data_IF_867947267170
#
_entry.id   IF_867947267170
#
_cell.length_a   1.000
_cell.length_b   1.000
_cell.length_c   1.000
_cell.angle_alpha   90.00
_cell.angle_beta   90.00
_cell.angle_gamma   90.00
#
_symmetry.space_group_name_H-M   'P 1'
#
loop_
_entity.id
_entity.type
_entity.pdbx_description
1 polymer ?
#
# COMPACT_ATOMS: atom_id res chain seq x y z
N UNK A 1 73.38 -3.02 -24.05
CA UNK A 1 72.31 -3.46 -25.20
C UNK A 1 70.95 -4.07 -24.30
N UNK A 2 69.87 -3.66 -24.03
CA UNK A 2 68.75 -4.31 -23.96
C UNK A 2 68.04 -3.76 -22.20
N UNK A 3 67.23 -3.46 -22.02
CA UNK A 3 65.61 -3.49 -22.90
C UNK A 3 64.38 -2.59 -21.43
N UNK A 4 63.85 -1.97 -22.24
CA UNK A 4 62.56 -1.32 -21.63
C UNK A 4 61.77 -2.52 -20.59
N UNK A 5 61.09 -1.61 -19.54
CA UNK A 5 59.96 -1.76 -19.12
C UNK A 5 59.49 -0.64 -18.35
N UNK A 6 58.88 0.41 -18.78
CA UNK A 6 57.59 0.95 -18.15
C UNK A 6 56.69 0.23 -17.18
N UNK A 7 56.31 0.75 -15.94
CA UNK A 7 55.42 -0.05 -15.53
C UNK A 7 54.80 1.13 -14.63
N UNK A 8 54.15 2.00 -15.64
CA UNK A 8 53.10 2.90 -15.01
C UNK A 8 52.03 2.62 -14.23
N UNK A 9 52.09 2.33 -12.62
CA UNK A 9 51.12 2.21 -11.78
C UNK A 9 49.81 3.18 -11.31
N UNK A 10 48.79 3.28 -12.79
CA UNK A 10 47.75 4.09 -12.19
C UNK A 10 47.17 3.83 -11.08
N UNK A 11 47.31 4.12 -9.98
CA UNK A 11 46.58 3.95 -8.82
C UNK A 11 45.28 4.60 -8.64
N UNK A 12 44.04 3.84 -9.61
CA UNK A 12 42.90 4.34 -9.40
C UNK A 12 42.20 3.83 -8.59
N UNK A 13 42.38 4.93 -7.12
CA UNK A 13 41.67 4.88 -6.43
C UNK A 13 40.10 4.70 -6.33
N UNK A 14 39.29 3.87 -6.62
CA UNK A 14 37.83 3.15 -6.49
C UNK A 14 37.70 3.77 -5.49
N UNK A 15 37.13 4.96 -5.23
CA UNK A 15 36.02 5.31 -4.37
C UNK A 15 34.47 4.73 -5.03
N UNK A 16 34.82 3.45 -3.84
CA UNK A 16 33.62 2.95 -3.96
C UNK A 16 32.84 4.02 -3.20
N UNK A 17 32.18 5.00 -4.18
CA UNK A 17 30.78 5.82 -3.48
C UNK A 17 29.73 4.27 -3.21
N UNK A 18 30.02 4.31 -1.54
CA UNK A 18 28.43 3.81 -1.24
C UNK A 18 27.37 5.45 -2.01
N UNK A 19 26.85 4.57 -2.95
CA UNK A 19 25.47 5.58 -3.00
C UNK A 19 24.86 4.88 -2.07
N UNK A 20 24.84 5.14 -0.60
CA UNK A 20 24.18 5.41 1.01
C UNK A 20 23.02 6.14 -0.50
N UNK A 21 21.52 6.09 -0.65
CA UNK A 21 20.91 6.49 -1.54
C UNK A 21 20.39 6.83 0.75
N UNK A 22 20.68 8.45 0.66
CA UNK A 22 20.48 9.26 1.60
C UNK A 22 18.95 8.98 1.30
N UNK A 23 18.30 7.97 2.25
CA UNK A 23 16.89 8.11 2.29
C UNK A 23 16.32 9.55 2.47
N UNK A 24 15.78 10.21 1.41
CA UNK A 24 15.50 11.37 1.18
C UNK A 24 14.65 11.43 2.77
N UNK A 25 14.63 12.27 3.66
CA UNK A 25 14.13 12.65 5.01
C UNK A 25 12.93 12.36 5.12
N UNK A 26 12.27 11.47 5.42
CA UNK A 26 10.91 11.56 5.15
C UNK A 26 10.40 12.31 5.97
N UNK A 27 9.66 13.08 5.06
CA UNK A 27 8.98 14.61 5.35
C UNK A 27 8.21 14.18 6.69
N UNK A 28 8.50 15.43 7.68
CA UNK A 28 7.59 15.25 8.86
C UNK A 28 6.61 14.74 8.52
N UNK A 29 5.84 13.80 8.97
CA UNK A 29 4.05 13.95 8.30
C UNK A 29 3.60 14.90 9.45
N UNK A 30 2.56 15.43 8.18
CA UNK A 30 2.06 16.51 9.06
C UNK A 30 1.12 15.54 9.95
N UNK A 31 0.82 16.14 11.75
CA UNK A 31 0.31 15.92 12.59
C UNK A 31 -0.92 15.43 12.01
N UNK A 32 -1.01 13.98 12.47
CA UNK A 32 -2.07 13.35 11.80
C UNK A 32 -2.20 11.54 12.52
N UNK A 33 -2.90 10.63 11.66
CA UNK A 33 -3.33 9.34 12.36
C UNK A 33 -3.37 8.08 10.82
N UNK A 34 -3.25 7.23 10.97
CA UNK A 34 -2.94 6.18 10.31
C UNK A 34 -3.61 5.09 10.63
N UNK A 35 -4.00 3.87 9.52
CA UNK A 35 -4.46 2.66 9.68
C UNK A 35 -3.41 2.07 9.91
N UNK A 36 -3.34 0.56 10.42
CA UNK A 36 -2.53 0.02 10.47
C UNK A 36 -3.12 -1.45 10.24
N UNK A 37 -2.38 -2.06 9.26
CA UNK A 37 -3.34 -3.70 8.83
C UNK A 37 -2.49 -4.55 8.09
N UNK A 38 -2.43 -5.71 9.07
CA UNK A 38 -1.24 -6.95 9.50
C UNK A 38 -2.58 -7.94 8.72
N UNK A 39 -2.22 -8.16 7.06
CA UNK A 39 -2.77 -9.31 6.96
C UNK A 39 -2.51 -10.48 7.40
N UNK A 40 -3.44 -11.33 7.59
CA UNK A 40 -3.34 -12.84 7.53
C UNK A 40 -2.87 -13.55 6.29
N UNK A 41 -1.42 -13.68 6.26
CA UNK A 41 -1.29 -14.95 5.26
C UNK A 41 -2.10 -15.50 4.69
N UNK A 42 -2.30 -16.74 5.60
CA UNK A 42 -3.56 -18.21 5.25
C UNK A 42 -4.55 -17.44 4.38
N UNK A 43 -5.08 -16.27 4.55
CA UNK A 43 -5.97 -15.55 4.40
C UNK A 43 -6.09 -14.54 3.46
N UNK A 44 -5.07 -14.46 2.98
CA UNK A 44 -4.46 -13.23 2.24
C UNK A 44 -5.26 -13.07 0.50
N UNK A 45 -6.28 -13.48 0.10
CA UNK A 45 -6.92 -13.59 -1.12
C UNK A 45 -7.99 -14.27 -1.11
N UNK A 46 -9.08 -14.37 -2.46
CA UNK A 46 -9.94 -14.89 -2.42
C UNK A 46 -10.20 -16.08 -3.58
N UNK A 47 -10.23 -17.01 -2.84
CA UNK A 47 -9.61 -18.32 -3.54
C UNK A 47 -11.06 -18.36 -4.89
N UNK A 48 -10.56 -18.28 -5.98
CA UNK A 48 -11.37 -18.51 -7.05
C UNK A 48 -12.44 -19.65 -7.62
N UNK A 49 -12.05 -20.87 -7.40
CA UNK A 49 -12.31 -22.05 -7.43
C UNK A 49 -13.25 -22.11 -5.62
N UNK A 50 -13.73 -21.41 -4.83
CA UNK A 50 -14.67 -21.68 -3.51
C UNK A 50 -14.55 -20.46 -2.44
N UNK A 51 -14.87 -19.36 -3.77
CA UNK A 51 -15.72 -17.84 -3.28
C UNK A 51 -17.06 -18.07 -2.26
N UNK A 52 -17.89 -19.44 -2.49
CA UNK A 52 -18.48 -18.92 -1.33
C UNK A 52 -18.40 -19.23 0.60
N UNK A 53 -16.86 -19.70 0.55
CA UNK A 53 -16.66 -19.75 1.45
C UNK A 53 -15.05 -19.27 1.84
N UNK A 54 -13.91 -18.75 0.85
CA UNK A 54 -13.16 -18.18 0.88
C UNK A 54 -13.63 -16.64 1.79
N UNK A 55 -12.71 -16.43 2.61
CA UNK A 55 -12.26 -15.06 3.54
C UNK A 55 -11.13 -14.53 3.56
N UNK A 56 -11.20 -13.25 3.71
CA UNK A 56 -9.65 -12.49 3.96
C UNK A 56 -9.72 -11.75 4.91
N UNK A 57 -8.66 -11.98 5.98
CA UNK A 57 -8.73 -11.30 7.02
C UNK A 57 -7.15 -10.90 7.95
N UNK A 58 -7.31 -9.44 8.05
CA UNK A 58 -6.44 -8.73 8.83
C UNK A 58 -6.96 -8.40 9.93
N UNK A 59 -5.47 -7.95 10.95
CA UNK A 59 -5.78 -6.91 12.50
C UNK A 59 -5.17 -5.75 11.45
N UNK A 60 -6.20 -4.93 12.27
CA UNK A 60 -6.69 -3.23 11.89
C UNK A 60 -6.38 -2.58 13.56
N UNK A 61 -5.45 -1.71 13.40
CA UNK A 61 -5.19 -0.55 14.00
C UNK A 61 -5.37 0.19 14.10
N UNK A 62 -4.77 1.90 15.22
CA UNK A 62 -4.44 2.96 14.28
C UNK A 62 -3.44 3.43 15.10
N UNK A 63 -2.63 4.59 14.38
CA UNK A 63 -1.29 5.42 15.10
C UNK A 63 -1.76 6.16 14.98
N UNK A 64 -0.91 7.18 15.50
CA UNK A 64 -1.32 8.75 15.97
C UNK A 64 0.01 9.56 15.99
N UNK A 65 1.46 8.88 15.78
CA UNK A 65 2.73 9.19 15.64
C UNK A 65 2.80 9.95 17.10
N UNK A 66 2.20 9.13 17.97
CA UNK A 66 2.95 9.52 19.63
C UNK A 66 2.51 11.34 19.74
N UNK A 67 1.31 11.57 18.80
CA UNK A 67 0.39 13.16 18.65
C UNK A 67 -0.25 13.12 20.43
N UNK A 68 -0.57 11.65 20.69
CA UNK A 68 -1.25 11.54 22.04
C UNK A 68 -2.83 12.05 21.68
N UNK A 69 -3.42 12.27 20.44
CA UNK A 69 -5.05 12.34 20.52
C UNK A 69 -5.88 11.40 20.27
N UNK A 70 -5.07 10.15 19.85
CA UNK A 70 -5.57 8.82 19.78
C UNK A 70 -6.65 8.51 18.33
N UNK A 71 -6.59 7.27 17.84
CA UNK A 71 -7.31 7.27 17.06
C UNK A 71 -9.09 6.70 17.73
N UNK A 72 -9.94 7.60 17.09
CA UNK A 72 -11.38 7.56 17.49
C UNK A 72 -11.94 6.58 16.46
N UNK A 73 -11.88 6.43 15.15
CA UNK A 73 -12.22 5.25 14.37
C UNK A 73 -11.89 4.99 13.28
N UNK A 74 -11.90 4.26 12.33
CA UNK A 74 -11.34 3.85 11.24
C UNK A 74 -12.05 3.44 10.26
N UNK A 75 -12.56 4.24 9.29
CA UNK A 75 -13.72 3.88 7.82
C UNK A 75 -12.93 2.98 6.84
N UNK A 76 -13.30 1.80 6.24
CA UNK A 76 -12.89 1.30 5.35
C UNK A 76 -13.66 1.49 4.30
N UNK A 77 -13.35 1.51 3.18
CA UNK A 77 -14.07 1.37 2.07
C UNK A 77 -13.51 0.52 1.19
N UNK A 78 -14.37 -0.06 0.39
CA UNK A 78 -14.47 -0.69 -1.06
C UNK A 78 -14.22 -0.19 -2.41
N UNK A 79 -13.46 -0.56 -2.87
CA UNK A 79 -13.26 -0.37 -4.27
C UNK A 79 -13.21 -1.76 -4.89
N UNK A 80 -14.13 -2.09 -6.63
CA UNK A 80 -13.89 -2.59 -7.22
C UNK A 80 -12.74 -2.48 -8.65
N UNK A 81 -11.78 -2.92 -8.32
CA UNK A 81 -11.35 -3.24 -10.18
C UNK A 81 -11.17 -4.33 -11.06
N UNK A 82 -11.63 -4.48 -11.97
CA UNK A 82 -12.28 -5.98 -12.73
C UNK A 82 -12.49 -5.29 -14.29
N UNK A 83 -11.83 -6.52 -15.30
CA UNK A 83 -10.61 -6.59 -14.39
C UNK A 83 -9.17 -5.97 -14.87
N UNK A 84 -7.85 -6.02 -13.93
CA UNK A 84 -7.02 -5.25 -14.25
C UNK A 84 -6.38 -4.21 -15.11
N UNK A 85 -6.20 -2.96 -13.88
CA UNK A 85 -5.74 -1.98 -14.46
C UNK A 85 -4.44 -2.43 -15.31
N UNK A 86 -3.95 -2.24 -16.24
CA UNK A 86 -2.86 -2.09 -16.64
C UNK A 86 -2.24 -0.96 -15.84
N UNK A 87 -1.60 -0.77 -15.13
CA UNK A 87 -0.12 -0.34 -14.60
C UNK A 87 0.41 0.47 -15.61
N UNK A 88 -0.23 1.93 -16.22
CA UNK A 88 1.33 2.13 -17.25
C UNK A 88 2.22 2.49 -17.21
N UNK A 89 2.97 1.85 -18.11
CA UNK A 89 4.48 1.58 -18.11
C UNK A 89 4.96 2.92 -17.44
N UNK A 90 4.56 4.33 -17.44
CA UNK A 90 5.15 5.45 -16.40
C UNK A 90 4.94 5.41 -14.98
N UNK A 91 3.90 4.05 -14.15
CA UNK A 91 3.98 3.81 -13.38
C UNK A 91 5.12 3.22 -12.36
N UNK A 92 5.68 2.19 -13.35
CA UNK A 92 6.85 1.95 -12.81
C UNK A 92 8.36 2.35 -13.01
N UNK A 93 8.68 3.31 -13.13
CA UNK A 93 10.05 4.51 -13.35
C UNK A 93 11.10 4.27 -12.35
N UNK A 94 10.52 4.02 -10.94
CA UNK A 94 10.97 4.30 -9.70
C UNK A 94 11.46 2.82 -9.11
N UNK A 95 12.35 1.63 -10.10
CA UNK A 95 12.85 0.67 -9.81
C UNK A 95 14.43 0.75 -9.11
N UNK A 96 14.72 0.31 -8.34
CA UNK A 96 16.35 0.01 -7.20
C UNK A 96 17.38 0.62 -8.40
N UNK A 97 18.49 1.59 -8.10
CA UNK A 97 19.20 2.11 -8.41
C UNK A 97 19.36 3.05 -9.71
N UNK A 98 18.20 3.89 -9.96
CA UNK A 98 17.99 4.87 -10.64
C UNK A 98 17.82 6.25 -9.97
N UNK A 99 18.69 7.24 -9.94
CA UNK A 99 18.70 8.37 -9.17
C UNK A 99 17.49 9.39 -9.82
N UNK A 100 16.21 8.90 -9.56
CA UNK A 100 14.85 9.38 -9.58
C UNK A 100 14.50 10.42 -8.55
N UNK A 101 14.67 11.82 -8.92
CA UNK A 101 13.80 12.91 -8.10
C UNK A 101 12.22 12.40 -7.51
N UNK A 102 12.46 12.34 -6.97
CA UNK A 102 10.53 11.48 -6.19
C UNK A 102 10.13 12.83 -6.57
N UNK A 103 9.16 12.33 -7.96
CA UNK A 103 7.88 13.28 -8.02
C UNK A 103 7.57 14.46 -6.71
N UNK A 104 7.31 15.56 -6.32
CA UNK A 104 6.66 16.21 -5.72
C UNK A 104 5.32 16.18 -5.57
N UNK A 105 4.80 15.05 -6.51
CA UNK A 105 3.07 14.91 -6.28
C UNK A 105 3.11 13.68 -7.23
N UNK A 106 1.88 12.94 -6.92
CA UNK A 106 1.22 11.63 -7.60
C UNK A 106 1.81 11.88 -9.17
N UNK A 107 2.17 11.21 -10.29
CA UNK A 107 2.43 11.20 -11.17
C UNK A 107 0.93 10.63 -12.37
N UNK A 108 0.11 10.47 -11.37
CA UNK A 108 -1.54 9.62 -11.88
C UNK A 108 -2.06 9.41 -10.44
N UNK A 109 -3.44 9.09 -10.95
CA UNK A 109 -4.57 8.97 -10.17
C UNK A 109 -3.70 7.50 -9.42
N UNK A 110 -3.92 7.78 -7.79
CA UNK A 110 -3.12 6.14 -6.88
C UNK A 110 -4.29 6.19 -6.74
N UNK A 111 -4.17 4.37 -6.76
CA UNK A 111 -4.97 3.72 -6.29
C UNK A 111 -5.45 3.37 -4.98
N UNK A 112 -5.02 3.77 -4.16
CA UNK A 112 -5.11 4.09 -2.47
C UNK A 112 -5.93 5.33 -2.12
N UNK A 113 -6.00 6.22 -3.25
CA UNK A 113 -6.98 7.70 -3.32
C UNK A 113 -8.59 6.81 -3.62
N UNK A 114 -9.44 7.65 -2.11
CA UNK A 114 -10.92 7.70 -2.24
C UNK A 114 -11.40 8.17 -3.80
N UNK A 115 -11.90 7.04 -4.70
CA UNK A 115 -12.98 7.47 -5.45
C UNK A 115 -14.33 7.38 -5.88
N UNK A 116 -15.11 8.32 -6.83
CA UNK A 116 -16.51 8.07 -6.40
C UNK A 116 -16.93 6.51 -6.13
N UNK A 117 -16.11 5.45 -7.02
CA UNK A 117 -16.98 4.10 -7.35
C UNK A 117 -16.55 4.03 -5.62
N UNK A 118 -15.48 3.89 -5.09
CA UNK A 118 -15.43 3.37 -3.45
C UNK A 118 -16.78 3.78 -2.72
N UNK A 119 -17.22 2.41 -2.21
CA UNK A 119 -18.45 2.09 -1.06
C UNK A 119 -17.69 1.97 0.57
N UNK A 120 -18.30 3.15 1.22
CA UNK A 120 -17.98 2.93 2.65
C UNK A 120 -18.42 1.29 3.09
N UNK A 121 -17.60 0.68 3.39
CA UNK A 121 -18.25 -0.72 3.64
C UNK A 121 -18.56 -1.18 5.23
N UNK A 122 -17.26 -0.65 6.19
CA UNK A 122 -17.96 -0.61 7.91
C UNK A 122 -16.60 0.42 8.58
N UNK A 123 -17.40 0.91 9.24
CA UNK A 123 -16.53 1.80 10.63
C UNK A 123 -16.21 0.87 11.66
N UNK A 124 -14.84 0.81 12.39
CA UNK A 124 -14.39 0.30 13.16
C UNK A 124 -14.11 1.37 14.20
N UNK A 125 -14.48 1.32 15.65
CA UNK A 125 -14.09 1.96 16.76
C UNK A 125 -13.47 1.67 18.15
N UNK A 126 -13.34 0.56 17.69
CA UNK A 126 -12.11 -0.44 18.88
C UNK A 126 -10.89 -1.41 18.00
N UNK A 127 -10.09 -1.07 19.09
CA UNK A 127 -8.55 -1.40 18.49
C UNK A 127 -8.08 -2.10 19.62
N UNK A 128 -6.83 -3.15 18.86
CA UNK A 128 -7.41 -3.75 17.51
C UNK A 128 -8.36 -4.38 17.12
N UNK A 129 -8.84 -4.57 16.23
CA UNK A 129 -9.89 -5.17 15.46
C UNK A 129 -8.89 -6.07 14.27
N UNK A 130 -9.71 -7.51 14.62
CA UNK A 130 -9.58 -8.80 13.83
C UNK A 130 -10.43 -8.36 12.94
N UNK A 131 -10.40 -8.32 11.44
CA UNK A 131 -11.20 -7.91 10.68
C UNK A 131 -11.20 -9.40 9.64
N UNK A 132 -12.39 -10.08 9.42
CA UNK A 132 -12.82 -10.68 8.36
C UNK A 132 -13.79 -10.40 7.13
N UNK A 133 -13.40 -10.18 6.48
CA UNK A 133 -14.47 -10.34 4.87
C UNK A 133 -14.71 -11.23 4.09
N UNK A 134 -16.17 -11.87 3.56
CA UNK A 134 -15.98 -12.64 2.80
C UNK A 134 -16.20 -12.23 1.12
N UNK A 135 -15.56 -13.15 0.15
CA UNK A 135 -15.93 -12.65 -0.97
C UNK A 135 -17.55 -11.88 -1.57
N UNK A 136 -18.44 -13.08 -1.30
CA UNK A 136 -19.90 -12.62 -0.87
C UNK A 136 -20.46 -11.33 -0.38
N UNK A 137 -19.35 -10.68 0.86
CA UNK A 137 -19.62 -8.86 1.44
C UNK A 137 -18.54 -8.38 0.49
N UNK A 138 -17.38 -8.93 -0.29
CA UNK A 138 -16.61 -7.55 -0.46
C UNK A 138 -17.75 -7.41 -1.83
N UNK A 139 -18.05 -8.42 -2.88
CA UNK A 139 -18.96 -7.71 -3.98
C UNK A 139 -20.30 -7.18 -3.95
N UNK A 140 -21.14 -7.75 -2.55
CA UNK A 140 -22.21 -7.13 -2.15
C UNK A 140 -21.67 -5.13 -2.16
N UNK A 141 -20.80 -4.77 -1.15
CA UNK A 141 -20.13 -3.68 -0.86
C UNK A 141 -20.05 -3.18 -2.30
N UNK A 142 -19.37 -3.85 -3.18
CA UNK A 142 -19.52 -2.60 -4.71
C UNK A 142 -20.44 -2.73 -5.33
N UNK A 143 -21.91 -3.69 -5.05
CA UNK A 143 -23.14 -3.75 -6.43
C UNK A 143 -22.54 -5.12 -7.29
N UNK A 144 -21.88 -6.03 -6.92
CA UNK A 144 -21.52 -6.96 -7.86
C UNK A 144 -21.38 -8.62 -7.77
N UNK A 145 -22.31 -9.14 -8.20
CA UNK A 145 -22.38 -10.64 -7.71
C UNK A 145 -21.17 -11.28 -7.94
N UNK A 146 -21.13 -12.13 -6.17
CA UNK A 146 -19.72 -12.66 -6.02
C UNK A 146 -20.09 -14.21 -7.62
N UNK A 147 -20.90 -14.22 -8.36
CA UNK A 147 -20.45 -15.47 -9.47
C UNK A 147 -19.90 -14.67 -10.65
N UNK A 148 -19.85 -13.15 -10.47
CA UNK A 148 -19.29 -12.83 -11.64
C UNK A 148 -18.00 -12.34 -11.24
N UNK A 149 -17.14 -12.47 -10.68
CA UNK A 149 -15.60 -12.35 -9.94
C UNK A 149 -15.14 -13.32 -10.80
N UNK A 150 -13.52 -13.11 -11.34
CA UNK A 150 -13.13 -14.13 -12.38
C UNK A 150 -12.03 -13.84 -11.88
N UNK A 151 -10.96 -14.26 -12.08
CA UNK A 151 -9.26 -14.33 -11.81
C UNK A 151 -8.91 -12.89 -12.02
N UNK A 152 -8.16 -12.30 -11.12
CA UNK A 152 -7.70 -11.37 -11.19
C UNK A 152 -8.39 -10.03 -10.98
N UNK A 153 -9.67 -10.49 -10.10
CA UNK A 153 -10.53 -9.21 -10.04
C UNK A 153 -9.89 -8.82 -8.75
N UNK A 154 -9.46 -7.35 -8.43
CA UNK A 154 -9.13 -6.68 -7.42
C UNK A 154 -9.63 -6.20 -6.23
N UNK A 155 -10.21 -6.19 -5.24
CA UNK A 155 -10.88 -5.43 -4.14
C UNK A 155 -10.10 -4.98 -4.08
N UNK A 156 -10.30 -3.43 -3.35
CA UNK A 156 -9.38 -2.27 -2.73
C UNK A 156 -9.81 -1.92 -1.92
N UNK A 157 -9.30 -2.16 -0.11
CA UNK A 157 -9.90 -2.02 1.18
C UNK A 157 -8.94 -0.42 1.21
N UNK A 158 -9.85 0.48 1.26
CA UNK A 158 -9.05 1.93 1.89
C UNK A 158 -9.45 2.35 3.31
N UNK A 159 -8.29 3.10 3.45
CA UNK A 159 -8.75 3.49 5.30
C UNK A 159 -8.55 5.11 5.46
N UNK A 160 -9.58 5.67 6.16
CA UNK A 160 -10.02 6.68 6.28
C UNK A 160 -9.67 7.03 7.80
N UNK A 161 -9.26 7.77 8.53
CA UNK A 161 -9.17 7.26 10.07
C UNK A 161 -9.44 8.74 10.37
N UNK A 162 -10.19 8.53 11.70
CA UNK A 162 -11.39 9.69 13.00
C UNK A 162 -10.60 10.03 13.88
N UNK A 163 -9.90 11.36 14.11
CA UNK A 163 -9.26 11.02 15.65
C UNK A 163 -9.96 11.87 16.77
N UNK A 164 -9.95 11.83 17.89
CA UNK A 164 -10.76 12.22 19.03
C UNK A 164 -11.02 13.79 19.35
N UNK A 165 -9.92 14.56 18.56
CA UNK A 165 -9.79 15.80 18.50
C UNK A 165 -11.03 16.34 16.89
N UNK A 166 -11.55 15.45 16.44
CA UNK A 166 -12.58 15.42 15.84
C UNK A 166 -12.09 15.89 13.73
N UNK A 167 -10.27 15.37 13.70
CA UNK A 167 -9.90 15.35 12.53
C UNK A 167 -10.31 14.09 11.86
N UNK A 168 -10.32 14.52 10.50
CA UNK A 168 -10.13 13.00 9.75
C UNK A 168 -9.75 13.22 8.06
N UNK A 169 -8.23 11.61 8.59
CA UNK A 169 -7.48 11.76 7.06
C UNK A 169 -7.74 10.70 6.44
N UNK A 170 -7.89 11.32 5.22
CA UNK A 170 -7.72 10.23 4.18
C UNK A 170 -6.15 10.06 3.77
N UNK A 171 -5.16 9.32 4.55
CA UNK A 171 -3.96 9.46 4.77
C UNK A 171 -2.74 9.12 3.53
N UNK A 172 -3.95 9.36 2.25
CA UNK A 172 -3.14 8.97 0.82
C UNK A 172 -3.20 11.09 0.88
N UNK A 173 -4.09 11.48 1.08
CA UNK A 173 -4.17 13.43 0.55
C UNK A 173 -3.89 13.92 1.13
N UNK A 174 -3.75 13.29 2.80
CA UNK A 174 -2.91 14.25 3.78
C UNK A 174 -1.52 14.08 3.60
N UNK A 175 -0.63 13.06 2.53
CA UNK A 175 0.76 12.83 2.80
C UNK A 175 1.11 12.39 3.62
N UNK A 176 0.53 11.55 4.61
CA UNK A 176 0.87 10.84 5.77
C UNK A 176 1.19 9.35 5.16
N UNK A 177 0.48 8.53 4.31
CA UNK A 177 1.09 7.27 4.06
C UNK A 177 1.49 7.53 2.44
N UNK A 178 2.51 6.95 2.39
CA UNK A 178 2.72 6.71 0.36
C UNK A 178 3.54 5.34 0.41
N UNK A 179 2.48 4.60 -0.42
CA UNK A 179 3.20 3.28 -0.71
C UNK A 179 4.63 3.14 -1.01
N UNK A 180 5.25 4.03 -1.88
CA UNK A 180 6.43 4.09 -2.56
C UNK A 180 7.52 3.92 -1.74
N UNK A 181 7.56 4.75 -0.36
CA UNK A 181 8.18 5.68 0.64
C UNK A 181 8.42 4.92 1.85
N UNK A 182 7.67 3.52 2.23
CA UNK A 182 7.94 2.98 3.40
C UNK A 182 7.26 3.49 4.96
N UNK A 183 6.35 4.68 4.57
CA UNK A 183 6.04 5.15 5.80
C UNK A 183 5.19 4.23 6.76
N UNK A 184 5.43 4.65 7.95
CA UNK A 184 4.16 3.85 8.70
C UNK A 184 2.91 3.92 8.33
N UNK A 185 2.27 2.98 8.23
CA UNK A 185 0.74 3.18 7.96
C UNK A 185 0.03 2.57 6.77
N UNK A 186 -0.61 1.94 6.43
CA UNK A 186 -1.91 1.18 5.19
C UNK A 186 -2.39 2.01 5.16
N UNK A 187 -2.49 2.76 3.44
CA UNK A 187 -2.89 3.60 2.71
C UNK A 187 -4.41 2.47 2.33
N UNK A 188 -3.98 1.27 2.13
CA UNK A 188 -4.90 0.58 1.11
C UNK A 188 -4.45 -0.97 1.91
N UNK A 189 -5.08 -1.91 1.62
CA UNK A 189 -5.15 -3.38 1.56
C UNK A 189 -5.27 -4.03 0.36
N UNK A 190 -4.86 -4.89 -0.54
CA UNK A 190 -5.44 -5.27 -1.74
C UNK A 190 -5.90 -7.15 -1.43
N UNK A 191 -7.28 -7.39 -2.00
CA UNK A 191 -7.50 -8.62 -2.20
C UNK A 191 -8.30 -9.25 -3.28
N UNK A 192 -7.14 -10.35 -3.65
CA UNK A 192 -7.14 -10.39 -5.09
C UNK A 192 -7.72 -11.53 -5.23
N UNK A 193 -9.32 -11.94 -6.36
CA UNK A 193 -9.50 -13.16 -6.65
C UNK A 193 -8.48 -13.99 -7.81
N UNK A 194 -7.85 -14.95 -6.75
CA UNK A 194 -7.45 -15.90 -7.36
C UNK A 194 -6.75 -17.24 -6.90
N UNK A 195 -6.53 -18.27 -7.51
CA UNK A 195 -6.51 -19.38 -7.34
C UNK A 195 -4.89 -20.22 -6.90
N UNK A 196 -4.15 -19.02 -6.17
CA UNK A 196 -3.47 -19.52 -5.48
C UNK A 196 -2.90 -18.46 -4.60
N UNK A 197 -2.41 -18.49 -2.85
CA UNK A 197 -1.75 -17.32 -2.34
C UNK A 197 -0.55 -16.65 -3.32
N UNK A 198 -1.02 -15.57 -3.39
CA UNK A 198 -0.52 -14.11 -3.88
C UNK A 198 -0.65 -13.16 -2.33
N UNK A 199 0.25 -12.87 -1.96
CA UNK A 199 0.40 -11.47 -0.45
C UNK A 199 1.15 -10.48 -1.50
N UNK A 200 -0.20 -9.59 -1.93
CA UNK A 200 0.08 -8.36 -2.86
C UNK A 200 -0.31 -7.48 -1.66
N UNK A 201 0.70 -6.92 -0.85
CA UNK A 201 0.75 -5.65 0.21
C UNK A 201 1.68 -4.68 -0.90
N UNK A 202 1.31 -3.53 -0.42
CA UNK A 202 2.52 -2.43 -0.92
C UNK A 202 3.27 -2.42 -0.55
N UNK A 203 4.76 -2.68 -0.76
CA UNK A 203 5.70 -2.75 -0.07
C UNK A 203 6.41 -1.97 1.41
N UNK A 204 7.04 -3.00 2.48
CA UNK A 204 7.13 -2.41 3.84
C UNK A 204 7.87 -1.32 3.32
#
# INVERSE_FOLDING_TARGET
MKSLVYITLFLTALVISDACQTKDPIPLAPAGAVAVAKVNAAKAYFDVTNLATTDFEFQLSGEDFGQGVGVKAIEVWIGLNSPKITLAASMTSCGNGVGCLYPSGSLGPLPSRLVATDKLWKTFSTFPATVSIKASEAAAAVGVSPTSLVLNDTFQLKFVVQTNDGRRFDAFHDGICDETRGQVGDCRLVIRVDNKKALYQPLK
#
